data_IF_855831615068
#
_entry.id   IF_855831615068
#
_cell.length_a   1.000
_cell.length_b   1.000
_cell.length_c   1.000
_cell.angle_alpha   90.00
_cell.angle_beta   90.00
_cell.angle_gamma   90.00
#
_symmetry.space_group_name_H-M   'P 1'
#
loop_
_entity.id
_entity.type
_entity.pdbx_description
1 polymer ?
#
# COMPACT_ATOMS: atom_id res chain seq x y z
N UNK A 1 -1.70 -31.95 16.79
CA UNK A 1 -0.84 -30.78 16.32
C UNK A 1 -1.05 -30.12 15.64
N UNK A 2 -1.95 -30.90 14.73
CA UNK A 2 -2.63 -29.80 13.48
C UNK A 2 -3.54 -29.05 13.84
N UNK A 3 -4.34 -29.23 15.14
CA UNK A 3 -5.49 -28.58 15.59
C UNK A 3 -4.98 -27.45 16.18
N UNK A 4 -3.75 -27.24 16.75
CA UNK A 4 -3.44 -26.18 17.42
C UNK A 4 -2.96 -25.05 16.58
N UNK A 5 -2.14 -25.59 15.13
CA UNK A 5 -1.84 -24.97 14.11
C UNK A 5 -3.56 -24.13 13.11
N UNK A 6 -4.71 -24.62 13.25
CA UNK A 6 -6.18 -24.33 12.42
C UNK A 6 -6.39 -22.98 13.95
N UNK A 7 -6.15 -23.48 15.07
CA UNK A 7 -6.91 -22.35 15.90
C UNK A 7 -6.43 -21.02 15.18
N UNK A 8 -4.33 -21.04 15.84
CA UNK A 8 -4.17 -19.94 15.31
C UNK A 8 -4.48 -19.42 14.21
N UNK A 9 -4.67 -19.91 13.16
CA UNK A 9 -4.70 -19.35 11.64
C UNK A 9 -6.66 -18.62 12.02
N UNK A 10 -7.31 -19.54 12.30
CA UNK A 10 -8.86 -18.69 12.55
C UNK A 10 -8.81 -17.34 13.16
N UNK A 11 -7.94 -17.18 14.17
CA UNK A 11 -8.06 -16.16 15.22
C UNK A 11 -7.44 -14.94 14.04
N UNK A 12 -6.47 -15.45 13.30
CA UNK A 12 -5.19 -14.17 12.06
C UNK A 12 -6.52 -14.07 11.08
N UNK A 13 -7.73 -15.05 10.59
CA UNK A 13 -8.07 -14.88 9.87
C UNK A 13 -9.79 -13.83 10.04
N UNK A 14 -10.04 -13.98 11.23
CA UNK A 14 -11.19 -12.88 11.95
C UNK A 14 -11.06 -11.71 12.09
N UNK A 15 -9.46 -11.42 12.80
CA UNK A 15 -8.81 -10.06 12.91
C UNK A 15 -8.30 -9.62 11.82
N UNK A 16 -8.25 -10.17 10.71
CA UNK A 16 -7.66 -9.61 9.93
C UNK A 16 -8.74 -9.41 8.66
N UNK A 17 -9.34 -9.69 8.75
CA UNK A 17 -11.08 -9.74 7.80
C UNK A 17 -12.25 -9.63 8.19
N UNK A 18 -12.05 -9.91 9.25
CA UNK A 18 -13.52 -9.75 9.84
C UNK A 18 -14.60 -10.80 9.84
N UNK A 19 -13.95 -11.54 9.18
CA UNK A 19 -15.00 -13.06 8.81
C UNK A 19 -15.01 -14.29 9.70
N UNK A 20 -15.79 -14.55 10.26
CA UNK A 20 -15.70 -15.67 11.15
C UNK A 20 -15.69 -17.06 10.37
N UNK A 21 -14.51 -18.31 10.71
CA UNK A 21 -14.26 -19.08 10.01
C UNK A 21 -15.04 -20.38 10.18
N UNK A 22 -15.41 -21.11 9.23
CA UNK A 22 -15.76 -22.14 10.66
C UNK A 22 -14.85 -23.42 9.59
N UNK A 23 -14.60 -23.97 10.71
CA UNK A 23 -13.87 -25.24 10.79
C UNK A 23 -14.50 -26.75 11.03
N UNK A 24 -14.43 -27.47 10.16
CA UNK A 24 -14.55 -28.92 10.48
C UNK A 24 -14.16 -29.98 10.84
N UNK A 25 -12.45 -29.15 11.16
CA UNK A 25 -11.59 -29.92 11.49
C UNK A 25 -10.61 -31.01 10.67
N UNK A 26 -10.51 -30.85 9.44
CA UNK A 26 -10.05 -30.90 8.25
C UNK A 26 -9.94 -29.85 6.87
N UNK A 27 -10.93 -28.48 7.11
CA UNK A 27 -11.01 -27.60 6.45
C UNK A 27 -11.51 -26.58 7.44
N UNK A 28 -10.96 -25.52 6.72
CA UNK A 28 -11.47 -23.70 7.17
C UNK A 28 -12.51 -23.36 6.11
N UNK A 29 -13.61 -23.49 6.44
CA UNK A 29 -14.64 -22.83 5.32
C UNK A 29 -14.59 -21.41 5.51
N UNK A 30 -14.56 -20.42 4.41
CA UNK A 30 -14.78 -18.78 4.64
C UNK A 30 -16.10 -18.76 4.21
N UNK A 31 -16.79 -18.26 4.21
CA UNK A 31 -18.47 -17.53 4.26
C UNK A 31 -18.25 -16.11 4.15
N UNK A 32 -18.37 -15.95 2.86
CA UNK A 32 -18.23 -14.17 2.32
C UNK A 32 -19.87 -13.71 2.51
N UNK A 33 -20.24 -12.80 2.97
CA UNK A 33 -21.21 -12.05 3.01
C UNK A 33 -21.06 -11.62 1.95
N UNK A 34 -22.52 -11.28 1.13
CA UNK A 34 -22.22 -9.98 -0.10
C UNK A 34 -22.16 -8.79 0.48
N UNK A 35 -21.45 -7.89 0.13
CA UNK A 35 -20.72 -7.11 0.43
C UNK A 35 -21.88 -5.97 0.20
N UNK A 36 -22.23 -5.38 1.21
CA UNK A 36 -23.50 -3.91 1.39
C UNK A 36 -22.99 -2.79 1.02
N UNK A 37 -23.58 -1.76 0.59
CA UNK A 37 -23.09 -0.83 -0.07
C UNK A 37 -22.38 0.13 1.27
N UNK A 38 -22.79 -0.23 2.26
CA UNK A 38 -22.07 1.06 3.28
C UNK A 38 -20.50 0.10 3.62
N UNK A 39 -20.43 -1.28 3.74
CA UNK A 39 -19.18 -1.47 3.91
C UNK A 39 -18.42 -1.29 2.45
N UNK A 40 -18.84 -1.37 1.32
CA UNK A 40 -17.76 -1.03 0.24
C UNK A 40 -17.75 0.57 0.30
N UNK A 41 -18.22 1.08 1.06
CA UNK A 41 -18.14 2.59 0.71
C UNK A 41 -16.92 2.86 2.11
N UNK A 42 -16.77 2.00 3.60
CA UNK A 42 -15.74 1.71 4.18
C UNK A 42 -14.31 1.32 3.42
N UNK A 43 -14.56 0.11 2.79
CA UNK A 43 -12.90 -0.26 2.29
C UNK A 43 -12.87 0.61 1.05
N UNK A 44 -13.54 1.34 0.75
CA UNK A 44 -13.01 2.74 -0.42
C UNK A 44 -12.11 3.46 0.84
N UNK A 45 -12.89 3.90 1.55
CA UNK A 45 -12.27 5.17 3.09
C UNK A 45 -10.72 4.29 3.27
N UNK A 46 -10.58 2.95 3.57
CA UNK A 46 -9.07 2.09 4.06
C UNK A 46 -8.47 3.01 2.88
N UNK A 47 -8.64 2.06 1.72
CA UNK A 47 -8.16 2.00 0.42
C UNK A 47 -7.39 3.51 -0.48
N UNK A 48 -8.36 4.43 0.37
CA UNK A 48 -7.87 6.09 0.50
C UNK A 48 -6.79 6.52 1.67
N UNK A 49 -7.30 6.03 2.69
CA UNK A 49 -5.61 6.06 3.26
C UNK A 49 -4.71 5.46 2.97
N UNK A 50 -4.32 4.11 3.02
CA UNK A 50 -3.54 3.57 2.33
C UNK A 50 -2.93 4.44 1.42
N UNK A 51 -3.66 4.93 0.45
CA UNK A 51 -2.51 5.57 -0.79
C UNK A 51 -2.17 7.09 -0.41
N UNK A 52 -2.76 7.45 0.51
CA UNK A 52 -1.98 8.73 1.30
C UNK A 52 -0.98 8.37 2.09
N UNK A 53 -0.85 7.15 2.28
CA UNK A 53 0.44 6.40 3.70
C UNK A 53 1.38 6.07 2.37
N UNK A 54 1.00 5.67 1.17
CA UNK A 54 2.12 5.09 0.66
C UNK A 54 2.59 6.69 -0.61
N UNK A 55 2.01 7.92 -0.44
CA UNK A 55 2.33 9.25 -0.89
C UNK A 55 3.07 9.43 -0.08
N UNK A 56 3.26 9.70 1.45
CA UNK A 56 3.95 10.09 2.26
C UNK A 56 5.76 9.41 2.27
N UNK A 57 5.30 7.98 1.91
CA UNK A 57 6.36 7.19 1.91
C UNK A 57 7.13 7.33 0.99
N UNK A 58 6.55 7.55 -0.60
CA UNK A 58 7.21 8.62 -1.35
C UNK A 58 7.84 9.68 -1.33
N UNK A 59 7.37 10.66 -0.84
CA UNK A 59 7.85 11.82 -0.52
C UNK A 59 9.35 11.84 0.30
N UNK A 60 8.86 10.59 1.61
CA UNK A 60 10.24 10.85 2.66
C UNK A 60 11.28 10.09 1.52
N UNK A 61 11.05 9.10 1.31
CA UNK A 61 12.32 8.44 0.46
C UNK A 61 12.37 9.31 -0.76
N UNK A 62 12.23 10.32 -1.62
CA UNK A 62 12.70 11.79 -2.05
C UNK A 62 13.34 11.96 -1.41
N UNK A 63 12.78 12.82 -0.11
CA UNK A 63 13.68 13.71 0.77
C UNK A 63 14.87 12.98 0.87
N UNK A 64 15.17 11.46 1.24
CA UNK A 64 16.42 10.88 1.79
C UNK A 64 17.02 10.55 0.57
N UNK A 65 16.71 10.44 -0.68
CA UNK A 65 17.37 10.80 -2.05
C UNK A 65 18.44 12.07 -2.25
N UNK A 66 17.77 12.98 -1.85
CA UNK A 66 18.11 14.44 -2.43
C UNK A 66 19.05 14.99 -1.19
N UNK A 67 19.10 14.15 0.18
CA UNK A 67 20.11 14.38 1.23
C UNK A 67 21.00 13.61 1.32
N UNK A 68 21.18 12.45 0.68
CA UNK A 68 22.41 11.60 0.07
C UNK A 68 23.06 12.18 -0.99
N UNK A 69 22.27 12.34 -1.78
CA UNK A 69 22.89 13.38 -3.35
C UNK A 69 23.61 14.85 -2.68
N UNK A 70 23.42 15.44 -2.04
CA UNK A 70 24.02 16.34 -0.56
C UNK A 70 25.26 15.96 0.05
N UNK A 71 25.14 14.97 0.31
CA UNK A 71 26.77 14.39 1.03
C UNK A 71 27.08 14.16 0.03
N UNK A 72 26.79 13.26 -1.24
CA UNK A 72 27.88 13.10 -2.67
C UNK A 72 28.55 14.37 -2.69
N UNK A 73 27.52 15.13 -3.34
CA UNK A 73 28.17 16.42 -3.48
C UNK A 73 28.78 17.52 -2.82
N UNK A 74 29.03 17.12 -1.27
CA UNK A 74 29.58 17.46 -0.27
C UNK A 74 31.21 16.97 -0.32
N UNK A 75 31.33 15.69 -0.74
CA UNK A 75 32.80 15.00 -0.80
C UNK A 75 33.37 15.12 -2.06
N UNK A 76 32.23 16.34 -3.11
CA UNK A 76 32.68 16.65 -4.59
C UNK A 76 33.29 15.29 -5.70
N UNK A 77 32.25 14.33 -5.30
CA UNK A 77 32.77 13.30 -6.28
C UNK A 77 31.23 13.37 -7.20
N UNK A 78 30.02 14.71 -7.37
CA UNK A 78 29.60 15.22 -8.31
C UNK A 78 29.54 16.81 -8.30
N UNK A 79 29.19 17.26 -9.62
CA UNK A 79 28.70 18.74 -9.72
C UNK A 79 27.93 19.35 -9.28
N UNK A 80 27.66 20.55 -9.20
CA UNK A 80 26.42 21.23 -8.82
C UNK A 80 25.53 21.29 -9.75
N UNK A 81 25.88 21.37 -11.24
CA UNK A 81 24.77 20.96 -12.04
C UNK A 81 24.26 19.49 -12.40
N UNK A 82 25.42 18.45 -11.76
CA UNK A 82 24.72 17.28 -11.69
C UNK A 82 24.21 16.62 -10.63
N UNK A 83 23.88 17.44 -9.55
CA UNK A 83 23.04 17.55 -8.49
C UNK A 83 21.65 17.72 -9.11
N UNK A 84 21.83 19.48 -9.53
CA UNK A 84 20.48 19.77 -10.36
C UNK A 84 19.76 18.26 -11.30
N UNK A 85 20.70 18.09 -12.00
CA UNK A 85 19.48 17.43 -13.30
C UNK A 85 19.34 15.93 -12.14
N UNK A 86 19.85 14.97 -11.13
CA UNK A 86 19.35 14.08 -10.37
C UNK A 86 18.65 14.47 -9.63
N UNK A 87 18.22 15.58 -8.92
CA UNK A 87 17.37 16.05 -8.48
C UNK A 87 15.58 16.30 -9.38
N UNK A 88 16.06 16.75 -10.53
CA UNK A 88 14.87 17.03 -11.50
C UNK A 88 14.27 15.66 -11.83
N UNK A 89 15.40 14.37 -11.87
CA UNK A 89 14.88 13.18 -12.32
C UNK A 89 14.31 12.53 -11.40
N UNK A 90 14.74 12.60 -9.78
CA UNK A 90 13.89 11.70 -8.91
C UNK A 90 12.34 12.86 -9.02
N UNK A 91 12.85 14.09 -8.98
CA UNK A 91 10.72 14.44 -9.04
C UNK A 91 10.36 14.18 -10.25
N UNK A 92 10.52 13.76 -11.77
CA UNK A 92 9.76 12.78 -12.58
C UNK A 92 9.76 11.67 -11.95
N UNK A 93 10.29 10.64 -11.36
CA UNK A 93 10.23 9.71 -10.87
C UNK A 93 8.61 9.59 -9.91
N UNK A 94 9.50 10.14 -9.18
CA UNK A 94 8.06 10.64 -8.00
C UNK A 94 6.41 11.02 -8.84
N UNK A 95 6.46 11.99 -9.38
CA UNK A 95 5.57 12.20 -10.55
C UNK A 95 4.84 11.42 -11.32
N UNK A 96 5.84 10.58 -11.91
CA UNK A 96 5.07 9.23 -12.70
C UNK A 96 4.72 8.13 -11.50
N UNK A 97 5.39 7.55 -10.39
CA UNK A 97 4.56 7.26 -9.56
C UNK A 97 3.72 7.59 -8.51
N UNK A 98 3.36 8.81 -8.70
CA UNK A 98 2.22 9.28 -7.74
C UNK A 98 1.03 9.48 -8.63
N UNK A 99 1.09 9.54 -10.20
CA UNK A 99 0.16 9.47 -10.96
C UNK A 99 -0.28 7.91 -11.62
N UNK A 100 0.43 7.14 -11.20
CA UNK A 100 0.33 5.62 -11.44
C UNK A 100 -0.34 4.89 -10.15
N UNK A 101 0.08 5.67 -8.67
CA UNK A 101 -0.92 4.96 -7.94
C UNK A 101 -2.41 5.79 -7.61
N UNK A 102 -2.38 6.90 -8.14
CA UNK A 102 -3.67 7.70 -8.04
C UNK A 102 -4.42 7.07 -9.60
N UNK A 103 -4.40 6.24 -10.08
CA UNK A 103 -4.78 5.65 -11.63
C UNK A 103 -5.20 4.31 -10.86
N UNK A 104 -4.59 3.34 -10.52
CA UNK A 104 -4.71 2.20 -9.62
C UNK A 104 -5.95 2.26 -8.51
N UNK A 105 -5.68 3.43 -8.19
CA UNK A 105 -6.95 3.65 -6.93
C UNK A 105 -8.40 3.96 -7.62
N UNK A 106 -8.24 4.64 -8.55
CA UNK A 106 -9.44 5.16 -9.68
C UNK A 106 -9.88 3.68 -9.80
N UNK A 107 -9.37 2.94 -10.17
CA UNK A 107 -9.80 1.42 -11.06
C UNK A 107 -10.11 0.73 -9.91
N UNK A 108 -9.32 0.72 -9.06
CA UNK A 108 -9.43 0.23 -7.79
C UNK A 108 -10.95 0.56 -6.81
N UNK A 109 -11.46 1.90 -7.20
CA UNK A 109 -12.46 2.08 -6.49
C UNK A 109 -13.93 1.82 -7.25
N UNK A 110 -13.41 2.26 -8.51
CA UNK A 110 -14.41 1.90 -9.58
C UNK A 110 -15.03 0.32 -9.22
N UNK A 111 -14.12 -0.40 -9.35
CA UNK A 111 -14.13 -2.22 -8.87
C UNK A 111 -15.05 -2.57 -8.04
N UNK A 112 -14.53 -1.95 -6.63
CA UNK A 112 -15.34 -1.97 -5.49
C UNK A 112 -16.59 -1.66 -5.52
N UNK A 113 -17.16 -0.76 -6.31
CA UNK A 113 -18.58 0.21 -6.33
C UNK A 113 -19.08 -0.62 -7.18
N UNK A 114 -18.40 -1.28 -8.66
CA UNK A 114 -19.45 -1.54 -9.48
C UNK A 114 -19.51 -3.47 -9.31
N UNK A 115 -19.58 -3.85 -8.11
CA UNK A 115 -19.59 -5.11 -7.62
C UNK A 115 -21.02 -4.81 -6.97
#
# INVERSE_FOLDING_TARGET
>A
EIAQCLVGSEMCIRDSIGINPNNDGHVIRLVFPELTEERRRSTVKEAKTLVEESKIVMRNARRDAIDDLKKIQKASTITEDDLKNYTEDVDKILSKNTDEVDKLFKEKEQEILSI
#
